data_IF_657558178166
#
_entry.id   IF_657558178166
#
_cell.length_a   1.000
_cell.length_b   1.000
_cell.length_c   1.000
_cell.angle_alpha   90.00
_cell.angle_beta   90.00
_cell.angle_gamma   90.00
#
_symmetry.space_group_name_H-M   'P 1'
#
loop_
_entity.id
_entity.type
_entity.pdbx_description
1 polymer ?
#
# COMPACT_ATOMS: atom_id res chain seq x y z
N UNK A 1 11.21 7.13 -5.15
CA UNK A 1 10.09 6.93 -5.77
C UNK A 1 9.40 5.90 -4.58
N UNK A 2 10.41 4.87 -4.68
CA UNK A 2 9.89 3.89 -3.71
C UNK A 2 9.55 4.15 -1.92
N UNK A 3 9.71 5.33 -1.66
CA UNK A 3 9.46 6.30 -0.42
C UNK A 3 8.70 6.37 -0.57
N UNK A 4 8.01 7.26 -1.63
CA UNK A 4 6.52 7.97 -1.75
C UNK A 4 5.79 7.07 -1.75
N UNK A 5 6.03 5.95 -2.86
CA UNK A 5 4.92 4.75 -2.71
C UNK A 5 4.88 4.13 -1.12
N UNK A 6 5.80 3.93 -0.15
CA UNK A 6 5.31 3.40 1.26
C UNK A 6 4.48 4.34 1.73
N UNK A 7 4.88 5.84 1.72
CA UNK A 7 4.05 6.87 2.29
C UNK A 7 2.71 6.62 1.89
N UNK A 8 2.59 6.32 0.92
CA UNK A 8 0.94 6.41 0.35
C UNK A 8 0.33 5.07 1.18
N UNK A 9 0.94 4.11 0.63
CA UNK A 9 0.28 2.85 1.00
C UNK A 9 -0.03 2.99 2.24
N UNK A 10 1.02 3.33 3.40
CA UNK A 10 0.80 3.33 4.84
C UNK A 10 -0.19 4.35 5.07
N UNK A 11 -0.36 5.61 4.20
CA UNK A 11 -1.39 6.31 5.16
C UNK A 11 -2.83 5.97 4.75
N UNK A 12 -2.97 5.46 3.46
CA UNK A 12 -4.12 4.60 2.99
C UNK A 12 -4.78 3.49 3.65
N UNK A 13 -3.21 2.65 4.46
CA UNK A 13 -3.95 1.53 5.49
C UNK A 13 -4.23 2.30 6.99
N UNK A 14 -3.46 3.09 7.13
CA UNK A 14 -3.78 3.92 8.74
C UNK A 14 -5.11 4.48 8.88
N UNK A 15 -5.61 4.98 7.49
CA UNK A 15 -7.03 5.47 7.33
C UNK A 15 -7.66 4.56 7.30
N UNK A 16 -7.89 3.44 7.03
CA UNK A 16 -8.76 1.88 6.68
C UNK A 16 -8.70 1.66 8.24
N UNK A 17 -7.56 1.70 8.88
CA UNK A 17 -7.59 1.16 10.37
C UNK A 17 -8.39 2.14 11.41
N UNK A 18 -7.81 3.43 11.16
CA UNK A 18 -8.63 4.41 11.68
C UNK A 18 -10.67 3.93 11.54
N UNK A 19 -10.75 4.02 10.42
CA UNK A 19 -12.02 3.73 10.53
C UNK A 19 -12.60 2.63 11.26
N UNK A 20 -11.65 1.84 11.70
CA UNK A 20 -11.94 0.61 12.63
C UNK A 20 -11.97 1.12 13.78
N UNK A 21 -11.41 2.07 14.44
CA UNK A 21 -10.82 2.19 15.81
C UNK A 21 -9.69 1.96 15.69
N UNK A 22 -8.59 1.63 15.19
CA UNK A 22 -7.05 1.21 15.36
C UNK A 22 -6.58 1.95 15.09
N UNK A 23 -4.83 1.95 15.77
CA UNK A 23 -4.22 2.70 15.28
C UNK A 23 -2.89 2.03 14.82
N UNK A 24 -2.25 2.52 13.63
CA UNK A 24 -1.03 1.83 12.62
C UNK A 24 -0.14 2.26 14.10
N UNK A 25 0.29 3.18 14.68
CA UNK A 25 1.67 2.96 15.48
C UNK A 25 1.87 2.22 16.24
N UNK A 26 0.70 1.88 17.07
CA UNK A 26 0.61 0.60 17.84
C UNK A 26 0.89 -0.72 17.60
N UNK A 27 0.55 -1.08 16.35
CA UNK A 27 0.91 -2.45 15.44
C UNK A 27 2.58 -2.25 14.95
N UNK A 28 2.96 -1.36 14.91
CA UNK A 28 4.44 -0.93 14.69
C UNK A 28 5.50 -1.56 15.58
N UNK A 29 5.10 -1.20 17.23
CA UNK A 29 5.81 -0.98 18.03
C UNK A 29 5.67 -2.97 18.61
N UNK A 30 4.57 -3.13 18.21
CA UNK A 30 4.66 -5.29 18.62
C UNK A 30 5.55 -5.65 17.76
N UNK A 31 5.75 -5.21 16.49
CA UNK A 31 6.72 -6.12 15.64
C UNK A 31 8.25 -6.13 15.83
N UNK A 32 8.38 -4.78 16.29
CA UNK A 32 9.96 -4.11 16.69
C UNK A 32 10.51 -4.86 17.94
N UNK A 33 9.52 -4.96 19.09
CA UNK A 33 9.67 -5.49 20.13
C UNK A 33 9.85 -6.62 19.87
N UNK A 34 9.66 -7.88 19.21
CA UNK A 34 9.37 -8.90 19.53
C UNK A 34 10.38 -9.63 18.42
N UNK A 35 11.47 -8.65 17.61
CA UNK A 35 12.43 -9.34 16.56
C UNK A 35 13.77 -8.74 17.89
N UNK A 36 13.48 -8.16 18.97
CA UNK A 36 14.45 -7.93 20.10
C UNK A 36 15.14 -9.23 20.74
N UNK A 37 13.55 -10.28 20.87
CA UNK A 37 14.48 -11.50 21.47
C UNK A 37 14.78 -12.06 20.97
N UNK A 38 15.38 -12.10 19.37
CA UNK A 38 16.19 -13.53 18.76
C UNK A 38 17.55 -12.65 18.44
N UNK A 39 18.08 -11.40 18.93
CA UNK A 39 19.07 -11.06 18.47
C UNK A 39 20.64 -10.55 19.19
N UNK A 40 20.00 -10.75 20.50
CA UNK A 40 21.10 -10.84 21.94
C UNK A 40 21.61 -12.18 21.73
N UNK A 41 22.69 -12.43 20.93
CA UNK A 41 24.03 -13.02 21.32
C UNK A 41 24.99 -13.17 19.90
N UNK A 42 25.98 -12.46 20.25
CA UNK A 42 27.18 -12.27 19.90
C UNK A 42 27.75 -10.75 20.65
N UNK A 43 28.30 -10.55 21.96
CA UNK A 43 29.40 -10.06 22.36
C UNK A 43 30.89 -10.59 21.39
N UNK A 44 31.95 -9.07 21.27
CA UNK A 44 32.81 -8.49 21.65
C UNK A 44 33.90 -8.55 20.47
N UNK A 45 34.13 -6.94 21.22
CA UNK A 45 36.46 -6.56 21.26
C UNK A 45 36.04 -6.13 19.54
N UNK A 46 36.70 -5.12 20.06
CA UNK A 46 37.96 -4.58 18.76
C UNK A 46 38.44 -3.04 18.98
N UNK A 47 39.22 -2.40 20.27
CA UNK A 47 39.85 -1.40 20.41
C UNK A 47 40.38 -0.60 19.18
N UNK A 48 40.36 0.76 18.74
CA UNK A 48 41.49 1.85 18.59
C UNK A 48 41.97 1.48 16.96
N UNK A 49 42.31 2.55 16.18
CA UNK A 49 42.81 4.07 15.84
C UNK A 49 42.46 5.03 14.52
N UNK A 50 42.79 5.93 14.82
CA UNK A 50 43.12 7.07 13.77
C UNK A 50 42.36 8.19 13.16
N UNK A 51 42.68 9.43 13.41
CA UNK A 51 42.42 10.48 12.95
C UNK A 51 42.73 11.20 11.34
N UNK A 52 42.88 11.85 10.90
CA UNK A 52 41.55 13.27 11.39
C UNK A 52 41.03 14.24 10.08
N UNK A 53 40.36 15.08 10.52
CA UNK A 53 39.55 16.25 10.29
C UNK A 53 40.10 17.45 9.51
N UNK A 54 39.67 17.33 8.18
CA UNK A 54 40.15 18.69 7.53
C UNK A 54 38.50 19.48 7.15
N UNK A 55 38.69 20.33 7.75
CA UNK A 55 37.72 21.48 7.30
C UNK A 55 38.44 22.86 6.46
N UNK A 56 38.11 23.46 5.60
CA UNK A 56 38.27 24.43 4.95
C UNK A 56 36.87 25.49 5.12
N UNK A 57 37.07 27.18 5.51
CA UNK A 57 35.99 27.94 5.79
C UNK A 57 35.52 28.84 4.87
N UNK A 58 34.04 28.68 5.32
CA UNK A 58 33.36 29.48 4.49
C UNK A 58 33.23 30.22 3.10
N UNK A 59 32.74 30.20 2.31
CA UNK A 59 32.38 30.90 1.20
C UNK A 59 30.85 31.27 1.54
N UNK A 60 30.64 32.48 1.09
CA UNK A 60 29.89 33.53 1.32
C UNK A 60 28.36 32.92 0.35
N UNK A 61 27.61 31.68 0.68
CA UNK A 61 26.48 31.44 -0.34
C UNK A 61 25.46 32.66 -0.10
N UNK A 62 25.14 33.02 -1.67
CA UNK A 62 23.83 33.96 -1.90
C UNK A 62 22.76 33.34 -1.81
N UNK A 63 21.85 34.22 -1.28
CA UNK A 63 20.56 33.93 -0.91
C UNK A 63 19.85 33.53 -2.10
N UNK A 64 19.98 32.86 -2.73
CA UNK A 64 19.04 32.59 -4.17
C UNK A 64 18.50 31.08 -4.33
N UNK A 65 19.56 29.71 -3.44
CA UNK A 65 18.95 28.59 -3.31
C UNK A 65 17.83 28.31 -2.50
N UNK A 66 17.68 28.99 -1.51
CA UNK A 66 16.38 28.73 -0.41
C UNK A 66 15.17 28.69 -0.84
N UNK A 67 14.90 29.80 -1.68
CA UNK A 67 13.57 30.16 -2.01
C UNK A 67 13.29 29.37 -2.74
N UNK A 68 13.65 29.10 -3.68
CA UNK A 68 13.44 27.87 -5.27
C UNK A 68 13.63 26.12 -4.12
N UNK A 69 14.12 26.15 -3.39
CA UNK A 69 13.77 24.79 -2.54
C UNK A 69 12.58 24.84 -1.73
N UNK A 70 12.39 25.59 -0.87
CA UNK A 70 11.14 25.67 -0.11
C UNK A 70 9.90 25.59 -1.27
N UNK A 71 9.79 26.39 -2.38
CA UNK A 71 8.60 26.35 -3.13
C UNK A 71 8.48 25.42 -3.98
N UNK A 72 9.71 24.01 -3.84
CA UNK A 72 9.07 22.76 -4.62
C UNK A 72 8.91 22.13 -3.39
N UNK A 73 9.31 22.15 -2.24
CA UNK A 73 9.19 21.49 -1.46
C UNK A 73 7.33 21.63 -0.72
N UNK A 74 7.19 22.81 -0.60
CA UNK A 74 5.66 22.99 -0.37
C UNK A 74 4.94 22.47 -1.42
N UNK A 75 5.34 22.51 -2.85
CA UNK A 75 4.45 22.13 -3.87
C UNK A 75 4.50 20.16 -3.66
N UNK A 76 5.64 20.01 -3.55
CA UNK A 76 5.60 18.31 -3.62
C UNK A 76 5.00 17.96 -2.48
N UNK A 77 4.76 18.37 -1.22
CA UNK A 77 3.59 18.54 0.08
C UNK A 77 2.82 18.43 -0.15
N UNK A 78 2.14 19.68 -1.28
CA UNK A 78 0.79 19.81 -1.48
C UNK A 78 0.31 18.43 -1.98
N UNK A 79 0.47 18.19 -3.33
CA UNK A 79 0.57 17.31 -4.25
C UNK A 79 0.53 15.77 -3.55
N UNK A 80 1.33 15.24 -2.68
CA UNK A 80 1.21 14.06 -1.88
C UNK A 80 0.16 14.21 -0.99
N UNK A 81 -0.58 15.47 -0.35
CA UNK A 81 -1.56 15.90 0.51
C UNK A 81 -2.75 15.31 -0.74
N UNK A 82 -2.77 16.19 -1.57
CA UNK A 82 -3.90 15.90 -2.64
C UNK A 82 -4.40 14.37 -2.94
N UNK A 83 -2.76 13.86 -3.02
CA UNK A 83 -2.65 12.54 -4.14
C UNK A 83 -3.88 11.90 -2.76
N UNK A 84 -2.89 11.68 -1.18
CA UNK A 84 -3.46 10.89 -0.32
C UNK A 84 -5.55 10.90 -0.56
N UNK A 85 -5.72 12.11 -0.16
CA UNK A 85 -7.40 12.43 0.12
C UNK A 85 -8.22 11.82 -1.01
N UNK A 86 -7.59 12.31 -2.37
CA UNK A 86 -8.39 11.72 -3.71
C UNK A 86 -7.95 9.98 -3.32
N UNK A 87 -7.00 9.46 -3.12
CA UNK A 87 -7.13 7.65 -2.97
C UNK A 87 -8.06 7.62 -2.23
N UNK A 88 -8.11 7.84 -0.17
CA UNK A 88 -8.78 7.65 0.55
C UNK A 88 -10.72 7.82 -0.05
N UNK A 89 -10.63 9.20 -0.80
CA UNK A 89 -12.42 9.27 -1.33
C UNK A 89 -12.74 7.92 -2.63
N UNK A 90 -11.74 8.13 -3.12
CA UNK A 90 -11.99 7.01 -4.46
C UNK A 90 -12.30 5.15 -3.30
N UNK A 91 -11.41 4.98 -2.74
CA UNK A 91 -11.46 3.75 -1.66
C UNK A 91 -12.38 3.84 -1.02
N UNK A 92 -13.08 4.90 -0.67
CA UNK A 92 -14.18 4.76 0.50
C UNK A 92 -15.63 4.69 -0.47
N UNK A 93 -15.61 4.92 -1.75
CA UNK A 93 -16.60 5.13 -2.43
C UNK A 93 -16.84 4.12 -3.35
N UNK A 94 -15.73 3.55 -3.64
CA UNK A 94 -15.20 2.29 -4.06
C UNK A 94 -15.80 0.75 -3.22
N UNK A 95 -15.15 0.40 -2.08
CA UNK A 95 -15.72 0.01 -1.25
C UNK A 95 -17.58 0.00 -0.44
N UNK A 96 -17.96 0.69 -0.69
CA UNK A 96 -19.34 1.60 -1.02
C UNK A 96 -20.15 0.43 -1.74
N UNK A 97 -19.75 0.68 -2.91
CA UNK A 97 -20.25 0.37 -4.05
C UNK A 97 -19.90 -1.36 -3.69
N UNK A 98 -18.95 -1.32 -3.73
CA UNK A 98 -18.27 -3.01 -3.65
C UNK A 98 -18.48 -3.63 -2.67
N UNK A 99 -19.50 -3.48 -1.36
CA UNK A 99 -19.59 -4.03 -0.13
C UNK A 99 -19.63 -5.23 -0.11
N UNK A 100 -20.68 -5.90 -0.72
CA UNK A 100 -21.29 -7.17 -0.81
C UNK A 100 -20.26 -8.34 -1.39
N UNK A 101 -19.26 -7.53 -2.68
CA UNK A 101 -17.92 -8.63 -3.14
C UNK A 101 -16.76 -8.37 -2.33
N UNK A 102 -16.47 -7.54 -1.47
CA UNK A 102 -15.55 -7.32 -0.85
C UNK A 102 -15.54 -7.62 0.53
N UNK A 103 -16.84 -8.00 1.06
CA UNK A 103 -16.78 -8.45 2.49
C UNK A 103 -16.68 -10.25 1.85
N UNK A 104 -17.49 -10.66 0.80
CA UNK A 104 -17.53 -12.13 0.18
C UNK A 104 -16.03 -12.25 -0.01
N UNK A 105 -14.86 -11.89 -0.83
CA UNK A 105 -13.58 -11.89 -1.33
C UNK A 105 -12.73 -12.23 -0.01
N UNK A 106 -13.02 -10.90 1.20
CA UNK A 106 -11.92 -11.12 2.15
C UNK A 106 -12.35 -12.12 3.41
N UNK A 107 -13.73 -12.92 3.58
CA UNK A 107 -14.32 -13.76 4.36
C UNK A 107 -13.95 -14.73 3.32
N UNK A 108 -13.95 -15.01 2.49
CA UNK A 108 -13.41 -16.27 1.43
C UNK A 108 -12.01 -16.14 1.57
N UNK A 109 -10.89 -15.49 1.40
CA UNK A 109 -9.45 -15.85 1.98
C UNK A 109 -9.60 -16.17 2.91
N UNK A 110 -8.92 -17.92 3.37
CA UNK A 110 -8.10 -18.31 4.65
C UNK A 110 -7.01 -18.09 4.48
N UNK A 111 -7.17 -16.39 4.87
CA UNK A 111 -5.28 -15.59 5.53
C UNK A 111 -4.87 -16.41 6.97
N UNK A 112 -4.03 -17.18 6.87
CA UNK A 112 -3.28 -17.25 7.98
C UNK A 112 -2.04 -16.84 7.24
N UNK A 113 -0.93 -16.50 8.56
CA UNK A 113 0.38 -16.06 8.33
C UNK A 113 1.39 -16.86 7.57
N UNK A 114 1.27 -18.02 7.18
CA UNK A 114 1.67 -19.12 5.98
C UNK A 114 0.86 -19.03 4.72
N UNK A 115 -0.05 -18.32 4.18
CA UNK A 115 -0.52 -18.31 3.01
C UNK A 115 -1.08 -16.87 2.58
N UNK A 116 -0.78 -16.08 3.21
CA UNK A 116 -1.66 -14.59 3.19
C UNK A 116 -0.61 -14.33 1.55
N UNK A 117 0.88 -14.23 1.84
CA UNK A 117 1.58 -13.75 0.50
C UNK A 117 0.79 -14.63 -0.77
N UNK A 118 0.60 -15.71 -0.99
CA UNK A 118 0.32 -16.39 -1.80
C UNK A 118 -1.24 -16.03 -2.52
N UNK A 119 -2.07 -15.87 -1.43
CA UNK A 119 -3.37 -15.65 -1.57
C UNK A 119 -3.25 -13.82 -1.73
N UNK A 120 -2.58 -13.00 -1.25
CA UNK A 120 -2.20 -11.70 -1.99
C UNK A 120 -2.16 -11.64 -3.53
N UNK A 121 -0.75 -12.49 -3.78
CA UNK A 121 -0.64 -12.67 -5.09
C UNK A 121 -1.35 -12.66 -6.27
N UNK A 122 -1.97 -13.79 -5.37
CA UNK A 122 -3.07 -14.15 -6.45
C UNK A 122 -3.86 -13.37 -6.99
N UNK A 123 -4.94 -12.94 -6.06
CA UNK A 123 -6.09 -12.07 -5.78
C UNK A 123 -5.15 -10.85 -6.94
N UNK A 124 -3.90 -10.69 -6.45
CA UNK A 124 -3.63 -8.71 -7.31
C UNK A 124 -3.18 -9.45 -8.68
N UNK A 125 -2.71 -10.53 -9.00
CA UNK A 125 -2.38 -10.90 -10.70
C UNK A 125 -3.35 -11.15 -11.28
N UNK A 126 -4.81 -11.61 -10.91
CA UNK A 126 -5.80 -11.39 -11.22
C UNK A 126 -6.65 -10.36 -11.51
N UNK A 127 -6.20 -9.15 -10.44
CA UNK A 127 -6.71 -8.13 -10.74
C UNK A 127 -6.40 -6.89 -11.66
N UNK A 128 -4.72 -7.58 -12.06
CA UNK A 128 -4.35 -6.97 -13.00
C UNK A 128 -3.69 -7.21 -14.37
N UNK A 129 -4.48 -8.50 -14.44
CA UNK A 129 -4.59 -9.84 -15.64
C UNK A 129 -4.44 -8.85 -16.86
N UNK A 130 -5.39 -8.17 -16.95
CA UNK A 130 -5.83 -7.53 -18.64
C UNK A 130 -5.32 -6.07 -18.30
N UNK A 131 -4.58 -5.62 -18.04
CA UNK A 131 -3.80 -4.37 -17.59
C UNK A 131 -4.56 -3.27 -16.52
N UNK A 132 -3.35 -2.71 -16.44
CA UNK A 132 -3.71 -1.20 -15.18
C UNK A 132 -4.23 -0.62 -16.01
N UNK A 133 -5.06 0.21 -14.54
CA UNK A 133 -6.01 1.28 -14.98
C UNK A 133 -6.19 1.99 -13.01
N UNK A 134 -6.42 3.16 -13.14
CA UNK A 134 -6.70 3.87 -11.98
C UNK A 134 -7.36 3.29 -11.46
N UNK A 135 -8.67 2.81 -11.78
CA UNK A 135 -10.02 1.85 -10.72
C UNK A 135 -9.38 0.79 -10.49
N UNK A 136 -9.01 0.04 -11.18
CA UNK A 136 -8.05 -1.59 -10.55
C UNK A 136 -7.09 -0.91 -9.18
N UNK A 137 -6.11 0.17 -9.71
CA UNK A 137 -4.95 1.09 -8.68
C UNK A 137 -6.02 0.88 -7.50
N UNK A 138 -7.12 1.50 -6.95
CA UNK A 138 -8.30 2.00 -5.97
C UNK A 138 -8.59 0.86 -5.91
N UNK A 139 -8.71 -0.35 -6.59
CA UNK A 139 -9.36 -1.57 -6.29
C UNK A 139 -8.33 -2.26 -5.07
N UNK A 140 -7.03 -1.76 -5.54
CA UNK A 140 -5.97 -2.59 -5.21
C UNK A 140 -5.41 -2.23 -3.77
N UNK A 141 -5.73 -0.82 -3.90
CA UNK A 141 -5.66 -0.03 -2.25
C UNK A 141 -6.50 -0.70 -1.14
N UNK A 142 -7.56 -0.56 -1.47
CA UNK A 142 -9.12 -1.06 -0.71
C UNK A 142 -9.22 -2.69 -0.84
N UNK A 143 -8.52 -3.35 -1.05
CA UNK A 143 -7.82 -4.91 -0.93
C UNK A 143 -7.00 -4.61 0.48
N UNK A 144 -6.36 -4.09 -0.08
CA UNK A 144 -4.62 -4.45 1.20
C UNK A 144 -5.23 -3.95 2.24
N UNK A 145 -5.86 -2.29 2.35
CA UNK A 145 -6.31 -1.98 3.62
C UNK A 145 -7.36 -3.11 4.29
N UNK A 146 -8.25 -3.62 3.69
CA UNK A 146 -9.42 -4.41 4.06
C UNK A 146 -8.66 -6.11 4.45
N UNK A 147 -7.47 -6.11 4.13
CA UNK A 147 -6.99 -7.36 4.43
C UNK A 147 -5.93 -7.05 5.88
N UNK A 148 -5.71 -5.80 5.95
CA UNK A 148 -4.92 -5.31 7.30
C UNK A 148 -5.92 -5.21 8.33
N UNK A 149 -7.10 -4.45 8.04
CA UNK A 149 -7.79 -4.86 8.92
C UNK A 149 -8.52 -5.91 9.36
N UNK A 150 -9.18 -6.92 8.69
CA UNK A 150 -9.04 -7.99 8.96
C UNK A 150 -8.17 -8.77 9.30
N UNK A 151 -7.02 -8.58 9.42
CA UNK A 151 -5.80 -9.09 9.92
C UNK A 151 -5.69 -9.22 11.71
N UNK A 152 -5.66 -7.72 11.78
CA UNK A 152 -6.36 -7.06 13.80
C UNK A 152 -7.33 -7.72 13.71
N UNK A 153 -8.53 -8.09 13.27
CA UNK A 153 -9.84 -8.86 13.69
C UNK A 153 -9.46 -10.08 13.91
N UNK A 154 -8.70 -10.70 13.55
CA UNK A 154 -7.95 -12.01 13.79
C UNK A 154 -7.25 -12.29 14.55
N UNK A 155 -6.55 -10.97 15.41
CA UNK A 155 -5.14 -10.89 16.19
C UNK A 155 -3.88 -11.25 15.50
N UNK A 156 -4.05 -11.12 14.44
CA UNK A 156 -2.71 -11.78 13.38
C UNK A 156 -2.16 -10.47 13.05
N UNK A 157 -1.73 -9.69 13.94
CA UNK A 157 -1.17 -8.14 13.35
C UNK A 157 -0.28 -7.95 13.04
N UNK A 158 1.10 -8.93 13.27
CA UNK A 158 2.01 -9.07 12.48
C UNK A 158 1.98 -9.30 10.66
N UNK A 159 0.75 -9.34 10.32
CA UNK A 159 0.81 -9.73 9.30
C UNK A 159 0.65 -7.85 8.54
N UNK A 160 -0.07 -7.44 8.98
CA UNK A 160 -0.25 -5.89 8.81
C UNK A 160 1.32 -5.35 7.89
N UNK A 161 2.17 -5.07 8.86
CA UNK A 161 3.43 -5.05 8.19
C UNK A 161 3.94 -5.77 7.00
N UNK A 162 3.15 -7.20 6.84
CA UNK A 162 4.11 -7.89 5.80
C UNK A 162 3.42 -7.80 4.57
N UNK A 163 1.62 -7.01 4.44
CA UNK A 163 1.43 -6.84 3.38
C UNK A 163 1.45 -5.28 2.98
N UNK A 164 1.45 -4.44 3.80
CA UNK A 164 2.16 -2.81 3.75
C UNK A 164 3.75 -3.11 2.72
N UNK A 165 4.37 -3.91 3.16
CA UNK A 165 5.45 -4.58 2.40
C UNK A 165 4.89 -5.17 1.15
N UNK A 166 4.27 -5.82 0.69
CA UNK A 166 3.98 -6.14 -0.09
C UNK A 166 3.18 -5.29 -1.15
N UNK A 167 2.17 -4.68 -0.82
CA UNK A 167 1.29 -3.71 -1.48
C UNK A 167 2.93 -2.51 -2.28
N UNK A 168 3.58 -2.35 -0.60
CA UNK A 168 4.50 -1.29 -1.47
C UNK A 168 5.64 -1.81 -2.57
N UNK A 169 6.17 -3.05 -2.35
CA UNK A 169 6.71 -3.60 -3.44
C UNK A 169 6.01 -3.77 -4.72
N UNK A 170 4.93 -4.52 -5.19
CA UNK A 170 3.90 -4.70 -5.84
C UNK A 170 3.46 -3.28 -6.85
N UNK A 171 3.35 -2.27 -6.09
CA UNK A 171 3.20 -0.76 -6.25
C UNK A 171 4.34 -0.18 -7.10
N UNK A 172 5.52 -0.58 -6.42
CA UNK A 172 6.69 0.16 -6.95
C UNK A 172 7.03 -1.17 -8.46
N UNK A 173 6.73 -2.34 -8.14
CA UNK A 173 7.85 -2.93 -9.65
C UNK A 173 6.60 -3.15 -10.24
N UNK A 174 5.05 -3.04 -10.57
CA UNK A 174 4.51 -2.89 -11.43
C UNK A 174 3.56 -2.58 -11.57
N UNK A 175 3.46 -1.18 -10.93
CA UNK A 175 2.42 -0.13 -11.12
C UNK A 175 2.75 1.31 -11.49
N UNK A 176 4.52 1.47 -10.46
CA UNK A 176 4.62 2.94 -11.30
C UNK A 176 4.99 2.63 -12.46
N UNK A 177 5.50 1.95 -13.49
CA UNK A 177 5.87 2.41 -14.96
C UNK A 177 4.72 2.81 -15.31
N UNK A 178 3.50 2.30 -15.52
CA UNK A 178 2.19 2.60 -15.77
C UNK A 178 1.36 3.64 -15.55
N UNK A 179 2.21 3.75 -14.03
CA UNK A 179 1.64 4.98 -13.12
C UNK A 179 2.08 6.56 -13.73
N UNK A 180 3.91 6.66 -13.98
CA UNK A 180 4.09 7.46 -14.83
C UNK A 180 3.64 7.50 -16.31
N UNK A 181 3.84 6.81 -17.14
CA UNK A 181 3.44 6.27 -18.35
C UNK A 181 2.16 7.56 -18.70
N UNK A 182 1.42 7.36 -17.43
CA UNK A 182 -0.33 7.71 -17.32
C UNK A 182 -0.50 9.12 -16.71
N UNK A 183 0.71 9.55 -17.11
CA UNK A 183 0.56 11.40 -16.33
C UNK A 183 0.79 11.47 -14.59
N UNK A 184 0.71 10.58 -14.10
CA UNK A 184 2.07 10.38 -12.66
C UNK A 184 0.39 10.27 -12.06
N UNK A 185 0.53 10.43 -10.30
CA UNK A 185 -0.27 10.64 -9.50
C UNK A 185 -1.41 12.00 -9.61
N UNK A 186 -0.28 13.32 -10.13
CA UNK A 186 -1.05 14.29 -10.59
C UNK A 186 -2.68 14.13 -11.30
N UNK A 187 -2.41 13.39 -12.25
CA UNK A 187 -3.74 12.65 -13.71
C UNK A 187 -4.78 11.88 -12.60
N UNK A 188 -4.30 11.31 -11.59
CA UNK A 188 -5.17 10.80 -10.95
C UNK A 188 -6.13 11.42 -9.83
N UNK A 189 -5.20 12.47 -9.75
CA UNK A 189 -6.36 13.85 -8.37
C UNK A 189 -7.37 14.63 -9.31
N UNK A 190 -6.57 15.06 -10.94
CA UNK A 190 -7.43 15.54 -11.54
C UNK A 190 -8.47 14.81 -12.04
N UNK A 191 -8.60 13.06 -11.86
CA UNK A 191 -10.13 12.37 -12.22
C UNK A 191 -10.32 12.44 -10.93
N UNK A 192 -9.96 12.11 -9.92
CA UNK A 192 -10.53 11.68 -8.47
C UNK A 192 -11.15 12.68 -7.41
N UNK A 193 -10.16 14.11 -8.06
CA UNK A 193 -9.98 15.18 -6.41
C UNK A 193 -11.40 15.93 -6.52
N UNK A 194 -11.83 15.65 -7.61
CA UNK A 194 -13.17 16.52 -7.64
C UNK A 194 -14.73 16.00 -8.34
N UNK A 195 -14.41 14.66 -8.45
CA UNK A 195 -15.69 13.63 -8.51
C UNK A 195 -15.15 12.64 -8.53
N UNK A 196 -14.87 11.75 -7.35
CA UNK A 196 -13.90 10.47 -7.62
C UNK A 196 -15.29 9.22 -7.89
N UNK A 197 -16.39 9.78 -7.67
CA UNK A 197 -17.79 8.87 -7.64
C UNK A 197 -17.55 8.76 -9.65
N UNK A 198 -17.45 9.15 -10.42
CA UNK A 198 -18.21 9.59 -11.85
C UNK A 198 -16.60 8.93 -12.23
N UNK A 199 -15.73 9.00 -12.08
CA UNK A 199 -14.46 8.03 -12.33
C UNK A 199 -14.40 6.82 -11.84
N UNK A 200 -14.72 6.26 -10.61
CA UNK A 200 -15.04 4.87 -10.45
C UNK A 200 -16.41 4.50 -11.33
N UNK A 201 -17.27 4.95 -11.90
CA UNK A 201 -18.19 4.56 -12.60
C UNK A 201 -17.83 4.35 -13.60
N UNK A 202 -16.37 4.35 -14.59
CA UNK A 202 -16.09 3.74 -15.69
C UNK A 202 -15.21 2.97 -15.64
N UNK A 203 -14.71 2.55 -14.36
CA UNK A 203 -13.89 1.31 -13.48
C UNK A 203 -15.02 0.85 -13.02
N UNK A 204 -16.06 0.69 -12.84
CA UNK A 204 -17.42 -0.28 -12.70
C UNK A 204 -17.43 -1.18 -13.34
N UNK A 205 -17.69 -1.29 -14.39
CA UNK A 205 -17.84 -2.63 -16.07
C UNK A 205 -16.82 -3.24 -16.05
N UNK A 206 -15.56 -2.76 -15.53
CA UNK A 206 -14.20 -3.44 -15.96
C UNK A 206 -13.91 -4.66 -14.57
N UNK A 207 -13.87 -3.90 -13.23
CA UNK A 207 -14.15 -4.18 -12.13
C UNK A 207 -15.40 -5.33 -11.90
N UNK A 208 -16.96 -5.09 -12.54
CA UNK A 208 -17.49 -5.85 -11.96
C UNK A 208 -17.37 -7.37 -13.23
N UNK A 209 -16.19 -6.75 -14.40
CA UNK A 209 -16.20 -8.07 -15.17
C UNK A 209 -15.07 -8.69 -14.63
N UNK A 210 -14.20 -8.33 -13.73
CA UNK A 210 -13.11 -8.84 -12.94
C UNK A 210 -13.91 -9.90 -11.77
N UNK A 211 -14.75 -9.33 -11.18
CA UNK A 211 -15.70 -9.75 -10.06
C UNK A 211 -16.20 -11.28 -10.86
N UNK A 212 -17.06 -11.01 -12.41
CA UNK A 212 -18.10 -11.95 -12.21
C UNK A 212 -16.95 -13.35 -13.27
N UNK A 213 -15.53 -12.76 -13.57
CA UNK A 213 -14.86 -13.66 -14.62
C UNK A 213 -13.44 -14.21 -13.67
N UNK A 214 -13.10 -13.34 -12.72
CA UNK A 214 -12.25 -13.76 -11.67
C UNK A 214 -12.41 -14.83 -10.37
N UNK A 215 -13.82 -14.03 -10.05
CA UNK A 215 -14.21 -15.15 -8.78
C UNK A 215 -14.41 -16.78 -9.05
N UNK A 216 -14.99 -16.45 -10.07
CA UNK A 216 -14.83 -18.32 -10.63
C UNK A 216 -13.98 -18.97 -10.64
N UNK A 217 -12.42 -18.07 -11.03
CA UNK A 217 -11.53 -18.50 -10.66
C UNK A 217 -10.55 -18.63 -9.10
N UNK A 218 -10.81 -17.83 -9.05
CA UNK A 218 -10.34 -17.91 -7.22
C UNK A 218 -11.02 -18.67 -6.64
N UNK A 219 -12.11 -18.96 -6.15
CA UNK A 219 -13.79 -19.84 -5.94
C UNK A 219 -13.20 -21.36 -5.96
N UNK A 220 -13.06 -20.96 -7.60
CA UNK A 220 -12.47 -22.83 -7.66
C UNK A 220 -11.18 -23.43 -7.21
N UNK A 221 -10.31 -22.33 -7.45
CA UNK A 221 -8.97 -22.74 -6.67
C UNK A 221 -8.76 -22.70 -4.90
N UNK A 222 -9.80 -21.90 -4.38
CA UNK A 222 -9.68 -22.01 -3.14
C UNK A 222 -10.26 -23.61 -2.72
N UNK A 223 -11.09 -23.92 -3.25
CA UNK A 223 -11.98 -25.06 -3.21
C UNK A 223 -11.47 -26.01 -3.75
N UNK A 224 -9.91 -26.31 -4.97
CA UNK A 224 -9.35 -27.19 -5.11
C UNK A 224 -8.16 -27.53 -4.59
N UNK A 225 -7.96 -26.64 -3.52
CA UNK A 225 -6.41 -26.88 -2.75
C UNK A 225 -7.04 -27.46 -1.69
N UNK A 226 -8.09 -27.31 -1.22
CA UNK A 226 -8.81 -28.26 0.03
C UNK A 226 -8.92 -30.15 -0.29
N UNK A 227 -9.66 -30.09 -1.59
CA UNK A 227 -9.71 -31.72 -2.28
C UNK A 227 -8.52 -32.43 -2.37
N UNK A 228 -6.98 -31.68 -2.63
CA UNK A 228 -6.09 -32.35 -2.87
C UNK A 228 -5.42 -33.09 -1.49
N UNK A 229 -6.05 -32.96 -0.50
CA UNK A 229 -5.36 -33.49 0.87
C UNK A 229 -5.90 -34.42 1.66
N UNK A 230 -6.42 -35.84 0.80
CA UNK A 230 -6.39 -36.94 1.26
C UNK A 230 -6.22 -38.49 0.85
#
# INVERSE_FOLDING_TARGET
MSSSNRELVIDFVSYKLSQKGYSWSQLQEEDENRTDFAAEEAEMDGVLNGSPSWHPPASHVVNGAAVHRSSLEVHEIVQAADVRQALREAGDEFELRYRRAFSDLTSQLHITPGTAYQSFEQVVNELFRDGVNWGRIVAFFSFGGALCVESVDKEMRVLVGRIVSWMTTYLTDHLDPWIQENGGWERFVDLYGNDAAAEVRKGQETFNKWLLTGATVAGVLLLGSLLSRK
#
